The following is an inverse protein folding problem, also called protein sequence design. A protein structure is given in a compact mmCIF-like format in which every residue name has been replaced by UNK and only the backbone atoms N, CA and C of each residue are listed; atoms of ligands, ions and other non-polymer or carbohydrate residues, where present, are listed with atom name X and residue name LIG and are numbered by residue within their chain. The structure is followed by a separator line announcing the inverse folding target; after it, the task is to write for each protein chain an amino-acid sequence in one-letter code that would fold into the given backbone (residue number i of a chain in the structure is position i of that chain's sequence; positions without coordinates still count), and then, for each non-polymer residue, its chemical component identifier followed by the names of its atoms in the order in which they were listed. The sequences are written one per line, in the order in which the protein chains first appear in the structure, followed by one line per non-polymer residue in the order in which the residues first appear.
data_IF_462939826878
#
_entry.id   IF_462939826878
#
_cell.length_a   1.000
_cell.length_b   1.000
_cell.length_c   1.000
_cell.angle_alpha   90.00
_cell.angle_beta   90.00
_cell.angle_gamma   90.00
#
_symmetry.space_group_name_H-M   'P 1'
#
loop_
_entity.id
_entity.type
_entity.pdbx_description
1 polymer ?
#
# COMPACT_ATOMS: atom_id res chain seq x y z
N UNK A 1 7.49 -32.04 8.89
CA UNK A 1 7.46 -31.55 7.39
C UNK A 1 6.29 -30.78 7.01
N UNK A 2 5.69 -29.86 8.43
CA UNK A 2 4.28 -29.60 8.34
C UNK A 2 4.13 -28.31 8.71
N UNK A 3 5.47 -27.68 8.94
CA UNK A 3 5.42 -25.88 9.74
C UNK A 3 5.47 -25.21 8.59
N UNK A 4 5.78 -25.40 7.01
CA UNK A 4 5.90 -24.84 5.88
C UNK A 4 5.02 -24.39 5.29
N UNK A 5 3.55 -24.98 6.00
CA UNK A 5 2.68 -24.34 5.72
C UNK A 5 1.47 -23.58 5.93
N UNK A 6 1.96 -23.00 7.26
CA UNK A 6 1.47 -21.94 8.22
C UNK A 6 1.66 -20.90 7.91
N UNK A 7 3.13 -20.46 7.29
CA UNK A 7 3.51 -18.86 6.95
C UNK A 7 2.84 -18.55 5.28
N UNK A 8 2.69 -19.08 4.69
CA UNK A 8 2.56 -18.97 3.35
C UNK A 8 0.50 -18.56 3.16
N UNK A 9 -0.18 -19.05 4.38
CA UNK A 9 -1.20 -18.50 4.99
C UNK A 9 -1.90 -17.18 5.47
N UNK A 10 -0.68 -17.00 6.07
CA UNK A 10 -0.88 -15.26 6.47
C UNK A 10 -0.41 -14.19 5.54
N UNK A 11 0.40 -14.42 5.08
CA UNK A 11 0.77 -13.05 3.99
C UNK A 11 -0.55 -13.14 2.85
N UNK A 12 -1.08 -14.27 2.89
CA UNK A 12 -2.23 -14.38 1.50
C UNK A 12 -3.09 -13.60 2.51
N UNK A 13 -3.64 -13.98 3.37
CA UNK A 13 -4.77 -12.95 4.23
C UNK A 13 -4.49 -11.37 4.61
N UNK A 14 -3.23 -11.30 4.37
CA UNK A 14 -2.82 -9.80 4.48
C UNK A 14 -3.52 -9.29 3.51
N UNK A 15 -2.77 -9.70 2.19
CA UNK A 15 -3.10 -9.40 0.88
C UNK A 15 -4.61 -9.18 0.68
N UNK A 16 -4.90 -10.32 1.17
CA UNK A 16 -7.09 -9.85 0.77
C UNK A 16 -7.49 -9.01 1.54
N UNK A 17 -7.03 -8.77 2.58
CA UNK A 17 -7.46 -7.53 3.53
C UNK A 17 -7.19 -6.16 3.08
N UNK A 18 -5.87 -6.51 2.16
CA UNK A 18 -5.55 -5.21 1.81
C UNK A 18 -6.67 -4.53 0.83
N UNK A 19 -6.76 -5.46 -0.32
CA UNK A 19 -7.74 -5.96 -1.39
C UNK A 19 -8.95 -5.27 -0.86
N UNK A 20 -9.83 -5.94 0.29
CA UNK A 20 -10.84 -5.87 1.35
C UNK A 20 -11.22 -4.27 1.20
N UNK A 21 -10.43 -3.96 1.70
CA UNK A 21 -9.63 -2.24 2.42
C UNK A 21 -10.37 -1.04 1.54
N UNK A 22 -9.37 -2.00 0.24
CA UNK A 22 -9.62 -1.28 -1.05
C UNK A 22 -10.85 -1.01 -2.11
N UNK A 23 -11.82 -2.06 -2.11
CA UNK A 23 -12.48 -2.44 -2.45
C UNK A 23 -14.21 -1.47 -1.39
N UNK A 24 -13.44 -1.56 -0.08
CA UNK A 24 -14.76 -1.73 1.02
C UNK A 24 -15.41 0.42 0.97
N UNK A 25 -14.60 1.22 -0.26
CA UNK A 25 -14.64 2.63 -0.55
C UNK A 25 -15.91 2.46 -1.74
N UNK A 26 -16.00 1.61 -2.67
CA UNK A 26 -17.54 1.54 -3.58
C UNK A 26 -18.39 1.46 -2.63
N UNK A 27 -19.28 2.01 -1.51
CA UNK A 27 -20.30 2.16 -1.06
C UNK A 27 -20.92 2.86 -1.88
N UNK A 28 -21.70 2.17 -3.22
CA UNK A 28 -22.89 2.87 -3.79
C UNK A 28 -23.12 4.03 -2.90
N UNK A 29 -23.01 5.14 -4.04
CA UNK A 29 -23.58 6.51 -3.71
C UNK A 29 -24.81 6.54 -3.33
N UNK A 30 -25.48 6.89 -2.05
CA UNK A 30 -26.65 6.93 -1.60
C UNK A 30 -27.30 8.00 -2.25
N UNK A 31 -28.14 7.54 -3.51
CA UNK A 31 -28.88 8.60 -4.06
C UNK A 31 -29.56 8.91 -3.07
N UNK A 32 -29.18 10.07 -2.78
CA UNK A 32 -29.60 11.19 -2.00
C UNK A 32 -30.63 11.30 -3.60
N UNK A 33 -32.15 10.98 -2.86
CA UNK A 33 -33.13 11.69 -3.55
C UNK A 33 -32.75 13.20 -3.84
N UNK A 34 -32.83 14.00 -4.54
CA UNK A 34 -32.39 15.43 -4.87
C UNK A 34 -34.02 15.60 -4.08
N UNK A 35 -33.63 16.69 -2.80
CA UNK A 35 -34.51 16.65 -1.99
C UNK A 35 -35.42 18.03 -2.80
N UNK A 36 -36.31 17.55 -3.25
CA UNK A 36 -37.35 18.41 -4.25
C UNK A 36 -37.78 19.81 -4.14
N UNK A 37 -37.04 20.43 -2.83
CA UNK A 37 -37.19 21.98 -2.10
C UNK A 37 -35.47 22.43 -2.08
N UNK A 38 -34.96 20.85 -3.04
CA UNK A 38 -33.64 22.27 -3.35
C UNK A 38 -33.62 22.27 -5.05
N UNK A 39 -34.58 21.42 -5.60
CA UNK A 39 -34.75 21.92 -7.16
C UNK A 39 -35.85 23.13 -7.43
N UNK A 40 -36.43 23.38 -6.14
CA UNK A 40 -37.04 24.33 -5.89
C UNK A 40 -36.47 25.90 -5.60
N UNK A 41 -35.13 25.55 -6.14
CA UNK A 41 -34.08 27.22 -5.98
C UNK A 41 -34.80 28.37 -5.47
N UNK A 42 -34.86 28.76 -3.91
CA UNK A 42 -35.62 29.64 -3.61
C UNK A 42 -34.59 30.74 -3.88
N UNK A 43 -33.47 30.85 -4.17
CA UNK A 43 -32.52 31.95 -4.67
C UNK A 43 -32.71 32.55 -6.08
N UNK A 44 -33.01 31.85 -7.31
CA UNK A 44 -33.10 32.11 -8.15
C UNK A 44 -34.77 32.91 -8.15
N UNK A 45 -35.66 32.69 -7.07
CA UNK A 45 -36.97 33.33 -7.57
C UNK A 45 -36.58 34.60 -7.21
N UNK A 46 -36.05 35.22 -6.28
CA UNK A 46 -35.47 36.56 -5.75
C UNK A 46 -35.21 37.59 -6.77
N UNK A 47 -34.33 36.91 -7.63
CA UNK A 47 -34.17 37.64 -9.14
C UNK A 47 -35.13 37.49 -10.11
N UNK A 48 -36.22 36.50 -10.16
CA UNK A 48 -37.08 36.26 -10.87
C UNK A 48 -38.06 37.19 -11.19
N UNK A 49 -38.63 36.87 -9.76
CA UNK A 49 -39.73 37.82 -9.62
C UNK A 49 -39.78 38.90 -9.78
N UNK A 50 -39.21 40.61 -9.43
CA UNK A 50 -39.15 41.71 -10.09
C UNK A 50 -38.37 41.63 -11.63
N UNK A 51 -37.62 41.04 -12.31
CA UNK A 51 -37.91 41.43 -13.71
C UNK A 51 -38.98 40.67 -14.50
N UNK A 52 -39.83 39.85 -13.69
CA UNK A 52 -40.82 39.60 -14.62
C UNK A 52 -41.85 41.11 -14.03
N UNK A 53 -42.22 41.17 -13.02
CA UNK A 53 -43.02 42.26 -12.59
C UNK A 53 -42.25 43.38 -13.26
N UNK A 54 -41.34 43.70 -13.77
CA UNK A 54 -41.18 44.74 -14.33
C UNK A 54 -41.41 44.47 -15.85
N UNK A 55 -41.52 43.47 -16.36
CA UNK A 55 -41.60 43.25 -17.59
C UNK A 55 -43.40 43.37 -17.98
N UNK A 56 -44.02 42.65 -16.68
CA UNK A 56 -45.24 43.10 -17.10
C UNK A 56 -45.30 44.65 -16.87
N UNK A 57 -45.60 45.31 -15.63
CA UNK A 57 -45.65 46.72 -15.67
C UNK A 57 -45.19 47.62 -16.98
N UNK A 58 -44.08 47.18 -17.32
CA UNK A 58 -43.67 48.23 -18.93
C UNK A 58 -45.01 47.46 -19.99
N UNK A 59 -45.28 46.33 -20.35
CA UNK A 59 -46.23 46.14 -21.00
C UNK A 59 -47.60 46.64 -20.81
N UNK A 60 -48.17 46.83 -19.54
CA UNK A 60 -49.31 47.12 -19.18
C UNK A 60 -49.48 48.91 -18.77
N UNK A 61 -48.20 49.67 -18.76
CA UNK A 61 -47.87 51.06 -18.96
C UNK A 61 -48.01 51.65 -20.40
N UNK A 62 -47.03 50.35 -21.40
CA UNK A 62 -47.46 50.77 -22.80
C UNK A 62 -49.04 50.50 -23.56
N UNK A 63 -49.54 49.91 -22.95
CA UNK A 63 -50.63 49.31 -22.69
C UNK A 63 -51.62 50.43 -22.44
N UNK A 64 -51.56 51.44 -21.65
CA UNK A 64 -52.15 52.40 -20.89
C UNK A 64 -51.86 53.72 -22.22
N UNK A 65 -50.77 53.72 -22.37
CA UNK A 65 -50.32 54.95 -22.76
C UNK A 65 -50.15 54.65 -24.38
N UNK A 66 -50.48 53.83 -24.77
CA UNK A 66 -50.89 53.66 -26.31
C UNK A 66 -52.91 53.61 -26.31
N UNK A 67 -53.11 53.68 -24.97
CA UNK A 67 -54.82 53.79 -24.76
C UNK A 67 -55.78 52.57 -25.20
N UNK A 68 -55.41 51.43 -24.74
CA UNK A 68 -56.53 50.50 -24.57
C UNK A 68 -56.38 50.02 -26.17
N UNK A 69 -55.60 50.59 -27.14
CA UNK A 69 -56.02 50.34 -28.41
C UNK A 69 -55.68 48.54 -29.03
N UNK A 70 -54.89 47.87 -28.24
CA UNK A 70 -54.20 47.31 -28.79
C UNK A 70 -55.44 45.64 -28.38
N UNK A 71 -55.78 45.77 -27.17
CA UNK A 71 -56.60 44.65 -26.81
C UNK A 71 -57.88 44.41 -27.39
N UNK A 72 -58.34 44.83 -28.73
CA UNK A 72 -59.80 44.75 -28.66
C UNK A 72 -60.19 44.17 -30.63
N UNK A 73 -58.83 44.14 -31.30
CA UNK A 73 -59.02 43.84 -32.87
C UNK A 73 -58.96 42.96 -33.24
N UNK A 74 -59.67 42.13 -32.72
CA UNK A 74 -60.82 40.99 -33.54
C UNK A 74 -59.67 39.75 -34.17
N UNK A 75 -58.53 39.08 -33.44
CA UNK A 75 -57.77 37.94 -34.01
C UNK A 75 -56.41 38.09 -33.60
N UNK A 76 -55.93 39.38 -32.97
CA UNK A 76 -54.48 39.51 -32.34
C UNK A 76 -54.21 38.99 -30.80
N UNK A 77 -53.57 37.73 -31.00
CA UNK A 77 -53.14 37.63 -29.25
C UNK A 77 -52.84 38.45 -28.11
N UNK A 78 -53.19 38.64 -27.13
CA UNK A 78 -53.07 39.18 -26.48
C UNK A 78 -51.37 39.67 -25.78
N UNK A 79 -50.80 40.62 -25.95
CA UNK A 79 -49.33 40.87 -25.43
C UNK A 79 -48.91 40.44 -24.25
N UNK A 80 -50.02 40.23 -23.27
CA UNK A 80 -49.49 39.38 -22.25
C UNK A 80 -49.06 37.84 -22.91
N UNK A 81 -48.73 37.13 -23.52
CA UNK A 81 -48.80 35.99 -24.12
C UNK A 81 -47.06 36.24 -23.75
N UNK A 82 -46.40 37.47 -24.52
CA UNK A 82 -44.98 37.52 -24.30
C UNK A 82 -43.98 37.48 -22.81
N UNK A 83 -45.14 37.66 -21.74
CA UNK A 83 -44.22 37.00 -20.27
C UNK A 83 -44.53 36.13 -20.19
N UNK A 84 -45.67 35.60 -20.45
CA UNK A 84 -45.58 34.06 -19.97
C UNK A 84 -45.15 33.07 -20.95
N UNK A 85 -44.57 32.99 -22.10
CA UNK A 85 -43.81 32.58 -22.98
C UNK A 85 -42.23 32.73 -22.61
N UNK A 86 -41.74 33.92 -22.48
CA UNK A 86 -40.26 34.50 -21.93
C UNK A 86 -40.21 33.73 -20.74
N UNK A 87 -40.77 33.76 -19.51
CA UNK A 87 -40.34 33.53 -18.33
C UNK A 87 -40.55 32.09 -18.05
N UNK A 88 -41.22 31.04 -19.12
CA UNK A 88 -41.02 29.76 -19.49
C UNK A 88 -40.28 29.39 -19.72
N UNK A 89 -39.81 30.03 -21.10
CA UNK A 89 -38.81 29.73 -22.17
C UNK A 89 -37.45 29.94 -20.95
N UNK A 90 -36.79 30.79 -20.22
CA UNK A 90 -36.32 31.03 -19.84
C UNK A 90 -35.51 30.41 -18.55
N UNK A 91 -36.90 30.13 -17.99
CA UNK A 91 -36.69 29.58 -16.32
C UNK A 91 -37.31 28.59 -15.75
N UNK A 92 -38.38 27.63 -16.78
CA UNK A 92 -38.88 26.44 -16.70
C UNK A 92 -40.72 26.70 -16.45
N UNK A 93 -40.85 25.85 -15.59
CA UNK A 93 -42.52 25.71 -15.60
C UNK A 93 -42.70 26.53 -14.29
N UNK A 94 -42.44 26.65 -12.78
CA UNK A 94 -42.50 27.45 -11.74
C UNK A 94 -42.70 28.92 -12.11
N UNK A 95 -41.45 29.21 -12.80
CA UNK A 95 -41.67 30.69 -13.24
C UNK A 95 -42.76 31.18 -14.40
N UNK A 96 -42.97 30.22 -14.87
CA UNK A 96 -43.78 30.64 -16.09
C UNK A 96 -45.51 30.14 -15.62
N UNK A 97 -45.53 29.57 -14.90
CA UNK A 97 -46.99 29.50 -13.47
C UNK A 97 -46.70 30.99 -12.61
N UNK A 98 -46.07 31.51 -12.49
CA UNK A 98 -46.11 32.89 -10.98
C UNK A 98 -46.42 33.74 -12.60
N UNK A 99 -45.48 33.89 -14.02
CA UNK A 99 -45.81 34.82 -14.73
C UNK A 99 -47.32 34.69 -15.41
N UNK A 100 -48.32 33.50 -15.58
CA UNK A 100 -49.35 33.20 -15.68
C UNK A 100 -50.34 33.46 -14.97
N UNK A 101 -49.87 33.44 -13.55
CA UNK A 101 -51.03 33.99 -12.13
C UNK A 101 -50.91 35.54 -12.61
N UNK A 102 -49.62 36.23 -12.44
CA UNK A 102 -49.86 37.53 -12.13
C UNK A 102 -50.59 38.73 -13.69
N UNK A 103 -50.08 37.54 -14.93
CA UNK A 103 -50.90 38.41 -16.01
C UNK A 103 -52.15 37.64 -15.58
N UNK A 104 -52.91 36.87 -15.69
CA UNK A 104 -54.19 36.89 -15.16
C UNK A 104 -54.74 37.59 -14.46
N UNK A 105 -53.97 38.08 -13.23
CA UNK A 105 -54.81 38.98 -12.32
C UNK A 105 -54.44 40.65 -12.80
N UNK A 106 -53.15 40.80 -13.94
CA UNK A 106 -53.01 42.20 -14.80
C UNK A 106 -54.48 42.06 -15.66
N UNK A 107 -55.13 41.22 -16.18
CA UNK A 107 -55.90 40.90 -17.37
C UNK A 107 -57.43 40.92 -16.75
N UNK A 108 -57.65 40.39 -15.83
CA UNK A 108 -58.95 40.72 -14.80
C UNK A 108 -58.81 42.37 -14.67
N UNK A 109 -57.56 42.74 -13.70
CA UNK A 109 -58.05 44.33 -13.53
C UNK A 109 -58.55 45.30 -14.42
N UNK A 110 -57.43 45.33 -15.66
CA UNK A 110 -57.48 46.17 -16.65
C UNK A 110 -57.81 45.93 -18.19
N UNK A 111 -58.18 44.95 -18.72
CA UNK A 111 -58.25 43.86 -19.72
C UNK A 111 -59.33 43.45 -20.12
N UNK A 112 -60.27 43.43 -18.86
CA UNK A 112 -61.63 42.66 -19.66
C UNK A 112 -62.57 43.23 -20.65
N UNK A 113 -63.05 42.63 -21.58
CA UNK A 113 -63.80 43.02 -22.68
C UNK A 113 -64.86 43.40 -22.14
N UNK A 114 -65.24 44.50 -22.74
CA UNK A 114 -66.83 45.23 -22.60
C UNK A 114 -67.90 44.28 -22.53
N UNK A 115 -68.60 43.63 -21.96
CA UNK A 115 -69.95 42.92 -22.08
C UNK A 115 -70.83 43.45 -23.11
N UNK A 116 -71.41 42.94 -24.22
CA UNK A 116 -72.14 42.99 -25.18
C UNK A 116 -74.02 42.55 -24.40
N UNK A 117 -74.41 43.98 -24.69
CA UNK A 117 -76.13 43.45 -23.92
C UNK A 117 -77.02 42.25 -24.63
N UNK A 118 -76.61 41.74 -25.62
CA UNK A 118 -76.81 40.77 -26.34
C UNK A 118 -75.86 39.54 -26.23
N UNK A 119 -74.98 39.26 -25.59
CA UNK A 119 -74.68 38.20 -25.40
C UNK A 119 -74.65 37.41 -24.38
N UNK A 120 -74.93 35.95 -24.42
CA UNK A 120 -75.41 34.98 -23.82
C UNK A 120 -73.88 34.96 -22.46
N UNK A 121 -74.33 35.04 -21.27
CA UNK A 121 -73.46 34.69 -19.82
C UNK A 121 -72.61 33.64 -20.35
N UNK A 122 -73.29 32.47 -21.14
CA UNK A 122 -72.13 31.40 -21.07
C UNK A 122 -71.21 31.81 -21.99
N UNK A 123 -71.68 32.00 -23.42
CA UNK A 123 -70.63 32.59 -24.43
C UNK A 123 -69.69 33.31 -24.23
N UNK A 124 -69.71 34.47 -22.74
CA UNK A 124 -69.20 35.42 -22.52
C UNK A 124 -67.74 34.58 -21.89
N UNK A 125 -68.19 34.26 -20.36
CA UNK A 125 -67.44 33.45 -19.52
C UNK A 125 -66.69 32.49 -20.70
N UNK A 126 -67.21 31.64 -21.24
CA UNK A 126 -66.22 30.73 -22.27
C UNK A 126 -65.01 31.70 -22.60
N UNK A 127 -65.17 32.50 -23.47
CA UNK A 127 -64.15 33.58 -24.02
C UNK A 127 -63.04 34.33 -22.73
N UNK A 128 -63.74 34.52 -21.94
CA UNK A 128 -62.53 34.70 -20.69
C UNK A 128 -62.19 34.12 -20.20
N UNK A 129 -62.33 32.66 -20.10
CA UNK A 129 -61.61 32.18 -19.24
C UNK A 129 -60.82 31.01 -20.44
N UNK A 130 -60.99 31.10 -21.76
CA UNK A 130 -59.87 30.72 -22.90
C UNK A 130 -58.73 31.45 -22.55
N UNK A 131 -58.35 32.52 -22.71
CA UNK A 131 -56.89 33.33 -22.84
C UNK A 131 -56.46 32.67 -21.03
N UNK A 132 -56.49 32.86 -20.28
CA UNK A 132 -56.02 32.54 -18.98
C UNK A 132 -55.62 30.79 -19.32
N UNK A 133 -56.52 29.64 -19.52
CA UNK A 133 -56.35 28.64 -19.71
C UNK A 133 -54.98 28.22 -20.52
N UNK A 134 -55.31 29.33 -21.98
CA UNK A 134 -54.04 28.68 -23.13
C UNK A 134 -52.86 29.36 -22.25
N UNK A 135 -52.52 30.28 -21.81
CA UNK A 135 -51.25 31.18 -20.79
C UNK A 135 -50.54 29.90 -20.10
N UNK A 136 -51.43 29.39 -18.84
CA UNK A 136 -51.27 28.07 -18.14
C UNK A 136 -50.56 27.04 -18.86
N UNK A 137 -51.89 26.39 -19.82
CA UNK A 137 -51.56 25.42 -20.79
C UNK A 137 -49.65 25.83 -21.37
N UNK A 138 -50.09 27.00 -22.20
CA UNK A 138 -48.41 27.22 -22.80
C UNK A 138 -47.53 27.15 -21.56
N UNK A 139 -47.62 27.91 -20.51
CA UNK A 139 -46.57 27.88 -19.68
C UNK A 139 -46.15 26.21 -19.10
N UNK A 140 -47.01 25.71 -18.79
CA UNK A 140 -46.57 24.53 -18.61
C UNK A 140 -46.20 23.48 -19.61
N UNK A 141 -46.43 23.16 -21.05
CA UNK A 141 -45.93 22.88 -21.69
C UNK A 141 -44.39 23.47 -22.21
N UNK A 142 -44.26 24.61 -22.11
CA UNK A 142 -43.16 25.27 -22.57
C UNK A 142 -42.01 24.98 -21.51
N UNK A 143 -42.52 25.33 -20.20
CA UNK A 143 -41.82 25.21 -19.12
C UNK A 143 -41.13 24.26 -18.46
N UNK A 144 -42.64 22.96 -18.99
CA UNK A 144 -41.86 21.26 -18.89
C UNK A 144 -40.18 20.98 -19.88
N UNK A 145 -41.04 21.09 -21.19
CA UNK A 145 -40.00 21.50 -22.02
C UNK A 145 -38.25 21.78 -21.73
N UNK A 146 -38.43 22.89 -20.91
CA UNK A 146 -37.09 23.37 -20.89
C UNK A 146 -36.71 23.29 -19.77
N UNK A 147 -37.33 22.91 -18.27
CA UNK A 147 -37.13 22.60 -17.17
C UNK A 147 -36.19 20.60 -17.56
N UNK A 148 -36.90 19.93 -18.18
CA UNK A 148 -36.53 18.51 -18.61
C UNK A 148 -35.19 19.02 -19.27
N UNK A 149 -34.73 19.47 -20.35
CA UNK A 149 -33.82 20.04 -21.01
C UNK A 149 -32.78 20.42 -20.09
N UNK A 150 -33.14 21.07 -18.94
CA UNK A 150 -31.80 21.69 -18.00
C UNK A 150 -31.51 20.40 -17.14
N UNK A 151 -32.53 19.72 -16.75
CA UNK A 151 -32.44 18.30 -16.50
C UNK A 151 -31.35 17.83 -16.63
N UNK A 152 -31.64 17.24 -18.32
CA UNK A 152 -30.87 16.41 -19.16
C UNK A 152 -29.44 16.98 -19.00
N UNK A 153 -29.36 17.92 -19.32
CA UNK A 153 -27.91 18.77 -19.35
C UNK A 153 -27.19 18.59 -18.32
N UNK A 154 -27.73 18.62 -17.14
CA UNK A 154 -26.88 18.62 -15.86
C UNK A 154 -26.72 17.02 -15.48
N UNK A 155 -27.45 16.20 -15.81
CA UNK A 155 -26.97 14.84 -15.92
C UNK A 155 -25.94 14.68 -16.86
N UNK A 156 -25.99 14.99 -17.97
CA UNK A 156 -25.09 14.74 -19.08
C UNK A 156 -23.70 15.42 -18.53
N UNK A 157 -23.73 16.82 -18.05
CA UNK A 157 -22.46 17.14 -17.22
C UNK A 157 -21.86 16.25 -16.11
N UNK A 158 -23.06 16.09 -15.40
CA UNK A 158 -22.87 14.93 -13.63
C UNK A 158 -21.86 13.70 -14.52
N UNK A 159 -22.26 13.22 -15.29
CA UNK A 159 -21.74 11.90 -16.28
C UNK A 159 -20.53 12.34 -16.15
N UNK A 160 -20.17 13.43 -17.46
CA UNK A 160 -18.99 13.58 -17.98
C UNK A 160 -17.80 13.92 -16.47
N UNK A 161 -18.36 14.94 -15.74
CA UNK A 161 -17.44 14.97 -14.41
C UNK A 161 -16.88 13.92 -13.75
N UNK A 162 -18.04 12.89 -13.51
CA UNK A 162 -17.89 11.10 -13.00
C UNK A 162 -16.77 10.94 -13.76
N UNK A 163 -17.28 10.76 -14.81
CA UNK A 163 -16.03 9.74 -16.06
C UNK A 163 -14.51 10.00 -15.77
N UNK A 164 -14.15 11.76 -15.75
CA UNK A 164 -13.32 12.23 -15.52
C UNK A 164 -12.39 11.95 -14.09
N UNK A 165 -13.16 11.81 -13.01
CA UNK A 165 -12.77 11.12 -12.07
C UNK A 165 -12.07 10.33 -12.47
N UNK A 166 -13.05 9.28 -12.72
CA UNK A 166 -12.77 7.42 -13.11
C UNK A 166 -11.21 7.90 -13.37
N UNK A 167 -10.69 8.32 -14.51
CA UNK A 167 -9.91 8.38 -15.49
C UNK A 167 -8.80 9.23 -14.69
N UNK A 168 -9.11 10.08 -14.19
CA UNK A 168 -7.90 10.49 -13.28
C UNK A 168 -7.57 9.49 -12.37
N UNK A 169 -8.24 8.55 -11.44
CA UNK A 169 -8.15 7.46 -10.52
C UNK A 169 -7.24 6.53 -11.11
N UNK A 170 -7.58 6.16 -12.33
CA UNK A 170 -7.26 5.23 -13.32
C UNK A 170 -5.71 5.30 -13.54
N UNK A 171 -5.29 6.65 -14.20
CA UNK A 171 -3.96 7.28 -14.13
C UNK A 171 -3.17 7.13 -13.24
N UNK A 172 -3.64 7.53 -11.91
CA UNK A 172 -2.63 7.73 -10.58
C UNK A 172 -2.77 6.17 -9.74
N UNK A 173 -3.82 5.32 -10.35
CA UNK A 173 -3.59 3.94 -10.42
C UNK A 173 -2.42 3.25 -10.80
N UNK A 174 -2.46 3.63 -12.37
CA UNK A 174 -1.37 2.68 -13.12
C UNK A 174 0.14 3.51 -13.10
N UNK A 175 0.21 4.90 -12.56
CA UNK A 175 1.57 5.48 -12.07
C UNK A 175 1.90 4.71 -10.70
N UNK A 176 1.45 4.30 -10.22
CA UNK A 176 2.02 3.85 -8.93
C UNK A 176 1.65 1.88 -9.36
N UNK A 177 1.23 1.60 -9.92
CA UNK A 177 1.52 0.03 -10.04
C UNK A 177 2.53 0.14 -11.04
N UNK A 178 3.28 0.89 -12.43
CA UNK A 178 4.55 1.64 -12.41
C UNK A 178 5.84 1.33 -11.41
N UNK A 179 5.62 2.65 -10.76
CA UNK A 179 6.55 3.04 -9.75
C UNK A 179 6.46 1.49 -8.54
N UNK A 180 5.78 0.64 -8.84
CA UNK A 180 5.74 -0.64 -8.02
C UNK A 180 6.57 -1.58 -8.81
N UNK A 181 6.60 -1.88 -10.20
CA UNK A 181 7.31 -2.61 -10.94
C UNK A 181 8.61 -2.16 -11.40
N UNK A 182 9.29 -1.24 -11.31
CA UNK A 182 10.38 -0.48 -11.33
C UNK A 182 11.10 -0.85 -10.09
N UNK A 183 10.21 -0.80 -9.27
CA UNK A 183 11.06 -1.32 -7.65
C UNK A 183 11.27 -2.61 -7.42
N UNK A 184 9.87 -3.38 -8.07
CA UNK A 184 10.62 -4.58 -7.60
C UNK A 184 11.78 -5.36 -9.07
N UNK A 185 12.07 -4.52 -10.33
CA UNK A 185 12.97 -4.61 -11.03
C UNK A 185 14.36 -4.14 -10.57
N UNK A 186 14.38 -3.20 -9.84
CA UNK A 186 16.07 -2.85 -9.37
C UNK A 186 15.65 -3.88 -7.80
N UNK A 187 15.04 -4.27 -7.36
CA UNK A 187 15.12 -5.38 -5.94
C UNK A 187 15.47 -6.70 -6.84
N UNK A 188 15.43 -7.21 -7.71
CA UNK A 188 15.57 -8.07 -8.25
C UNK A 188 16.83 -8.30 -8.92
N UNK A 189 17.08 -6.84 -9.83
CA UNK A 189 18.55 -6.78 -10.34
C UNK A 189 19.78 -6.98 -9.27
N UNK A 190 19.08 -6.30 -7.89
CA UNK A 190 20.22 -6.29 -6.78
C UNK A 190 20.86 -7.68 -6.17
N UNK A 191 19.36 -8.20 -6.24
CA UNK A 191 19.65 -9.92 -5.67
C UNK A 191 20.16 -10.99 -6.95
N UNK A 192 19.79 -10.64 -7.69
CA UNK A 192 20.75 -11.76 -8.17
C UNK A 192 22.69 -11.43 -8.50
N UNK A 193 22.75 -10.27 -8.27
CA UNK A 193 24.02 -9.88 -8.18
C UNK A 193 24.62 -10.96 -7.35
N UNK A 194 24.21 -11.06 -6.20
CA UNK A 194 24.75 -12.05 -5.02
C UNK A 194 24.62 -13.59 -5.04
N UNK A 195 23.27 -13.76 -5.65
CA UNK A 195 22.72 -15.32 -6.20
C UNK A 195 24.44 -16.00 -7.15
N UNK A 196 24.55 -15.00 -8.48
CA UNK A 196 25.91 -15.49 -8.67
C UNK A 196 27.10 -15.69 -8.26
N UNK A 197 27.07 -14.70 -7.54
CA UNK A 197 28.85 -14.58 -6.55
C UNK A 197 28.16 -15.64 -5.58
N UNK A 198 27.52 -16.15 -4.65
CA UNK A 198 27.41 -17.74 -4.09
C UNK A 198 27.40 -18.56 -4.92
N UNK A 199 26.84 -18.99 -5.48
CA UNK A 199 27.17 -20.13 -6.26
C UNK A 199 28.09 -20.34 -6.72
N UNK A 200 29.18 -19.53 -7.44
CA UNK A 200 30.61 -19.27 -7.29
C UNK A 200 31.58 -19.60 -6.63
N UNK A 201 31.09 -19.19 -5.17
CA UNK A 201 32.15 -19.37 -3.71
C UNK A 201 31.92 -20.76 -3.59
N UNK A 202 30.27 -21.48 -3.85
CA UNK A 202 30.01 -23.12 -3.57
C UNK A 202 30.85 -23.56 -4.99
N UNK A 203 30.97 -23.23 -5.74
CA UNK A 203 31.93 -24.25 -6.90
C UNK A 203 32.98 -24.41 -6.15
N UNK A 204 34.02 -23.26 -5.65
CA UNK A 204 34.99 -23.68 -5.00
C UNK A 204 35.11 -24.10 -3.71
N UNK A 205 34.64 -24.81 -3.42
CA UNK A 205 34.35 -25.52 -2.00
C UNK A 205 35.24 -27.45 -1.86
N UNK A 206 36.63 -26.72 -1.92
CA UNK A 206 37.43 -28.12 -1.82
C UNK A 206 37.26 -28.81 -0.08
N UNK A 207 36.72 -30.25 -0.38
CA UNK A 207 36.19 -30.74 1.11
C UNK A 207 37.37 -31.66 1.35
N UNK A 208 38.54 -32.02 0.54
CA UNK A 208 39.31 -32.42 0.95
C UNK A 208 40.60 -31.75 1.82
N UNK A 209 39.81 -30.75 2.96
CA UNK A 209 41.35 -30.13 3.71
C UNK A 209 40.20 -29.38 4.34
N UNK A 210 40.05 -29.53 5.78
CA UNK A 210 39.10 -28.94 6.88
C UNK A 210 39.72 -27.36 6.89
N UNK A 211 40.91 -27.06 6.39
CA UNK A 211 41.73 -25.66 6.23
C UNK A 211 41.17 -24.64 4.69
N UNK A 212 41.25 -25.43 4.07
CA UNK A 212 40.73 -25.25 2.70
C UNK A 212 38.92 -25.03 3.03
N UNK A 213 37.94 -25.86 3.50
CA UNK A 213 36.79 -25.93 3.73
C UNK A 213 36.37 -24.77 3.55
N UNK A 214 37.49 -24.80 5.50
CA UNK A 214 36.70 -23.08 6.04
C UNK A 214 37.00 -22.13 5.29
N UNK A 215 38.47 -21.53 4.59
CA UNK A 215 38.52 -20.55 4.13
C UNK A 215 37.87 -20.13 2.88
N UNK A 216 37.09 -21.56 2.06
CA UNK A 216 36.15 -21.02 1.01
C UNK A 216 34.95 -21.00 1.84
N UNK A 217 34.57 -21.70 2.73
CA UNK A 217 32.86 -21.00 3.34
C UNK A 217 33.09 -20.03 4.08
N UNK A 218 34.61 -19.36 4.52
CA UNK A 218 34.46 -17.59 4.66
C UNK A 218 33.84 -16.72 3.71
N UNK A 219 34.69 -17.07 2.50
CA UNK A 219 33.91 -16.61 1.12
C UNK A 219 32.48 -16.01 1.01
N UNK A 220 31.98 -17.76 1.27
CA UNK A 220 30.13 -17.90 1.37
C UNK A 220 29.79 -16.93 2.28
N UNK A 221 30.32 -16.94 3.77
CA UNK A 221 29.71 -15.59 4.45
C UNK A 221 30.29 -14.26 4.25
N UNK A 222 31.60 -13.86 3.62
CA UNK A 222 30.79 -12.80 3.41
C UNK A 222 29.85 -12.45 1.96
N UNK A 223 29.80 -12.65 1.37
CA UNK A 223 29.25 -12.85 0.43
C UNK A 223 27.30 -12.78 0.63
N UNK A 224 27.70 -13.73 1.17
CA UNK A 224 25.80 -14.35 1.54
C UNK A 224 25.52 -13.36 2.83
N UNK A 225 26.35 -13.05 3.90
CA UNK A 225 25.94 -11.84 5.21
C UNK A 225 25.90 -10.39 4.57
N UNK A 226 26.71 -10.55 3.76
CA UNK A 226 27.17 -8.81 3.28
C UNK A 226 28.61 -8.41 4.03
N UNK A 227 29.38 -9.27 5.27
CA UNK A 227 29.84 -8.93 6.35
C UNK A 227 31.30 -8.16 5.65
N UNK A 228 32.18 -7.26 6.25
CA UNK A 228 33.20 -6.81 5.49
C UNK A 228 34.25 -7.26 6.76
N UNK A 229 33.82 -7.29 7.85
CA UNK A 229 34.82 -7.53 8.99
C UNK A 229 34.04 -9.00 10.09
N UNK A 230 34.52 -10.11 9.74
CA UNK A 230 33.97 -11.30 10.67
C UNK A 230 34.95 -12.24 10.98
N UNK A 231 34.62 -12.85 12.08
CA UNK A 231 35.71 -14.05 12.55
C UNK A 231 34.79 -15.15 12.81
N UNK A 232 35.18 -16.63 11.97
CA UNK A 232 35.16 -18.08 12.31
C UNK A 232 35.64 -18.23 13.71
N UNK A 233 35.08 -18.82 14.65
CA UNK A 233 35.89 -19.46 15.82
C UNK A 233 35.32 -21.12 15.94
N UNK A 234 36.18 -22.19 15.74
CA UNK A 234 35.39 -23.38 16.08
C UNK A 234 36.29 -24.30 17.73
N UNK A 235 35.44 -24.77 18.37
CA UNK A 235 35.62 -25.71 19.50
C UNK A 235 37.06 -26.34 19.15
N UNK A 236 38.09 -26.68 19.39
CA UNK A 236 39.15 -27.60 19.68
C UNK A 236 38.86 -27.73 21.36
N UNK A 237 38.64 -28.99 21.85
CA UNK A 237 38.40 -29.07 23.16
C UNK A 237 37.43 -28.11 23.69
N UNK A 238 38.57 -27.74 25.00
CA UNK A 238 37.27 -26.29 26.29
C UNK A 238 38.11 -25.09 25.51
N UNK A 239 38.80 -25.28 24.06
CA UNK A 239 38.95 -23.42 24.06
C UNK A 239 38.34 -23.35 22.47
N UNK A 240 37.99 -22.21 21.90
CA UNK A 240 37.90 -21.97 20.77
C UNK A 240 38.74 -21.28 20.17
N UNK A 241 39.18 -21.80 19.30
CA UNK A 241 40.34 -21.22 18.18
C UNK A 241 40.04 -20.36 16.88
N UNK A 242 40.35 -19.87 16.40
CA UNK A 242 39.79 -18.72 15.42
C UNK A 242 40.72 -19.49 14.36
N UNK A 243 39.51 -20.16 13.42
CA UNK A 243 40.28 -20.30 12.22
C UNK A 243 40.18 -19.71 10.70
N UNK A 244 39.61 -18.65 10.91
CA UNK A 244 39.31 -17.96 9.67
C UNK A 244 38.79 -16.53 10.40
N UNK A 245 39.64 -15.38 9.90
CA UNK A 245 39.15 -14.01 10.55
C UNK A 245 39.21 -13.36 9.12
N UNK A 246 38.53 -12.81 8.89
CA UNK A 246 38.37 -11.23 7.54
C UNK A 246 38.17 -9.83 8.47
N UNK A 247 39.10 -9.03 7.89
CA UNK A 247 39.09 -7.73 8.50
C UNK A 247 39.25 -6.45 6.88
N UNK A 248 38.24 -6.01 6.85
CA UNK A 248 38.05 -5.00 5.79
C UNK A 248 38.32 -5.40 4.33
N UNK A 249 38.06 -6.98 4.37
CA UNK A 249 38.33 -7.46 2.69
C UNK A 249 39.37 -8.28 3.08
N UNK A 250 40.47 -7.98 3.89
CA UNK A 250 41.81 -8.82 3.68
C UNK A 250 41.45 -10.21 4.70
N UNK A 251 41.90 -11.16 4.70
CA UNK A 251 42.45 -12.50 5.12
C UNK A 251 43.26 -12.11 6.33
N UNK A 252 43.30 -12.28 7.71
CA UNK A 252 44.02 -12.36 8.68
C UNK A 252 44.43 -13.64 9.15
N UNK A 253 45.78 -14.22 9.29
CA UNK A 253 46.09 -15.37 9.89
C UNK A 253 45.70 -15.89 10.93
N UNK A 254 45.18 -16.71 11.08
CA UNK A 254 44.42 -17.27 12.60
C UNK A 254 45.52 -17.61 13.44
N UNK A 255 47.17 -17.24 13.48
CA UNK A 255 48.56 -17.23 14.14
C UNK A 255 48.24 -16.25 14.75
N UNK A 256 47.43 -15.33 14.66
CA UNK A 256 47.66 -13.65 15.25
C UNK A 256 46.23 -13.24 15.97
N UNK A 257 45.17 -14.40 16.19
CA UNK A 257 44.19 -14.55 16.52
C UNK A 257 44.35 -15.21 18.01
N UNK A 258 43.78 -14.55 18.80
CA UNK A 258 43.63 -14.46 20.50
C UNK A 258 42.62 -16.06 20.51
N UNK A 259 43.01 -17.10 21.40
CA UNK A 259 42.62 -18.14 21.47
C UNK A 259 41.48 -17.91 22.50
N UNK A 260 40.30 -18.03 22.48
CA UNK A 260 39.09 -17.77 23.75
C UNK A 260 38.65 -18.87 24.55
N UNK A 261 38.47 -18.61 25.50
CA UNK A 261 37.62 -19.25 26.90
C UNK A 261 36.70 -19.82 26.44
N UNK A 262 36.03 -20.99 26.81
CA UNK A 262 35.05 -21.67 26.04
C UNK A 262 33.56 -20.40 27.39
N UNK A 263 33.78 -20.77 28.44
CA UNK A 263 33.20 -20.14 29.82
C UNK A 263 33.24 -18.67 29.40
N UNK A 264 33.99 -18.31 28.79
CA UNK A 264 34.05 -16.40 28.64
C UNK A 264 32.89 -16.23 27.56
N UNK A 265 33.46 -16.94 26.76
CA UNK A 265 32.12 -16.95 25.25
C UNK A 265 30.69 -17.12 25.09
N UNK A 266 30.51 -18.41 26.15
CA UNK A 266 28.89 -18.74 26.21
C UNK A 266 28.22 -17.83 27.22
N UNK A 267 29.05 -17.24 28.10
CA UNK A 267 28.39 -16.50 28.89
C UNK A 267 28.41 -15.12 28.50
N UNK A 268 28.98 -14.42 26.91
CA UNK A 268 28.71 -13.59 26.32
C UNK A 268 27.64 -13.87 25.63
N UNK A 269 27.75 -14.95 24.73
CA UNK A 269 26.63 -15.26 24.17
C UNK A 269 25.08 -15.35 25.00
N UNK A 270 25.06 -15.76 25.74
CA UNK A 270 23.80 -16.29 26.28
C UNK A 270 23.41 -14.60 27.00
N UNK A 271 24.18 -13.74 27.20
CA UNK A 271 23.16 -12.25 27.41
C UNK A 271 22.26 -11.81 25.98
N UNK A 272 21.26 -11.61 26.67
CA UNK A 272 19.60 -11.19 26.04
C UNK A 272 20.46 -9.56 25.90
N UNK A 273 20.41 -9.11 24.88
CA UNK A 273 21.38 -8.07 24.34
C UNK A 273 22.73 -7.53 23.87
N UNK A 274 23.14 -8.99 23.25
CA UNK A 274 24.00 -8.86 21.93
C UNK A 274 25.42 -9.00 22.37
N UNK A 275 26.28 -9.41 22.06
CA UNK A 275 27.25 -9.93 22.22
C UNK A 275 28.91 -8.80 23.20
N UNK A 276 28.89 -8.63 23.79
CA UNK A 276 29.78 -7.49 24.78
C UNK A 276 31.54 -7.47 24.39
N UNK A 277 31.28 -6.65 22.69
CA UNK A 277 32.42 -6.83 21.94
C UNK A 277 33.81 -6.76 22.97
N UNK A 278 33.97 -5.72 23.67
CA UNK A 278 35.40 -5.77 25.04
C UNK A 278 35.58 -6.67 25.58
N UNK A 279 34.45 -7.60 26.24
CA UNK A 279 34.73 -9.02 26.64
C UNK A 279 35.48 -10.03 25.89
N UNK A 280 35.18 -9.78 24.53
CA UNK A 280 35.85 -10.69 23.24
C UNK A 280 37.47 -10.02 22.79
N UNK A 281 37.62 -8.84 23.40
CA UNK A 281 39.09 -8.16 23.32
C UNK A 281 39.02 -7.66 21.66
N UNK A 282 38.34 -7.69 21.09
CA UNK A 282 37.84 -7.22 20.10
C UNK A 282 36.85 -5.48 19.58
N UNK A 283 37.98 -4.83 19.33
CA UNK A 283 37.27 -3.34 19.45
C UNK A 283 35.90 -2.85 19.79
N UNK A 284 35.45 -2.01 19.94
CA UNK A 284 34.06 -1.85 20.17
C UNK A 284 33.07 -1.75 19.03
N UNK A 285 32.04 -2.50 18.74
CA UNK A 285 31.36 -2.16 17.31
C UNK A 285 30.04 -1.68 17.76
N UNK A 286 29.55 -1.46 16.99
CA UNK A 286 27.79 -0.56 17.20
C UNK A 286 26.94 -1.70 16.23
N UNK A 287 27.35 -2.54 15.72
CA UNK A 287 26.30 -3.83 15.08
C UNK A 287 27.02 -5.19 14.99
N UNK A 288 27.17 -5.40 16.00
CA UNK A 288 27.50 -6.81 15.78
C UNK A 288 26.22 -8.15 15.68
N UNK A 289 26.57 -9.26 14.76
CA UNK A 289 25.17 -10.08 14.57
C UNK A 289 26.39 -11.28 15.07
N UNK A 290 26.02 -12.20 15.83
CA UNK A 290 26.47 -13.46 16.02
C UNK A 290 25.50 -14.74 15.84
N UNK A 291 26.17 -15.41 14.72
CA UNK A 291 25.44 -17.03 14.84
C UNK A 291 26.30 -17.91 15.09
N UNK A 292 25.30 -18.60 15.98
CA UNK A 292 25.87 -20.14 16.37
C UNK A 292 25.88 -21.02 15.50
N UNK A 293 27.26 -21.79 15.53
CA UNK A 293 27.00 -22.94 15.07
C UNK A 293 26.72 -24.09 15.86
N UNK A 294 25.49 -24.64 15.84
CA UNK A 294 24.86 -25.65 16.90
C UNK A 294 25.34 -26.93 16.52
N UNK A 295 25.97 -28.33 17.28
CA UNK A 295 25.87 -29.55 17.12
C UNK A 295 24.83 -30.09 16.72
N UNK A 296 25.12 -31.60 16.62
CA UNK A 296 23.87 -32.32 16.29
C UNK A 296 23.17 -32.41 17.82
N UNK A 297 23.51 -32.31 18.98
CA UNK A 297 22.62 -32.14 20.23
C UNK A 297 22.40 -30.94 19.79
N UNK A 298 21.50 -30.11 20.73
CA UNK A 298 20.40 -28.73 20.70
C UNK A 298 21.36 -27.81 21.74
N UNK A 299 22.50 -28.54 22.43
CA UNK A 299 23.19 -27.75 23.66
C UNK A 299 24.42 -27.88 23.16
N UNK A 300 25.01 -28.16 21.74
CA UNK A 300 26.50 -28.71 22.21
C UNK A 300 26.50 -27.19 20.84
N UNK A 301 27.52 -26.74 21.49
CA UNK A 301 27.90 -25.64 20.42
C UNK A 301 29.57 -25.97 19.91
N UNK A 302 29.37 -26.02 18.40
CA UNK A 302 30.65 -26.54 17.76
C UNK A 302 31.40 -25.44 17.50
N UNK A 303 30.50 -24.50 17.16
CA UNK A 303 31.52 -23.22 16.82
C UNK A 303 30.88 -21.78 16.14
N UNK A 304 31.19 -20.50 16.28
CA UNK A 304 30.58 -19.19 16.74
C UNK A 304 31.35 -18.39 15.34
N UNK A 305 30.45 -17.55 14.73
CA UNK A 305 30.62 -16.56 13.16
C UNK A 305 30.17 -15.37 14.32
N UNK A 306 30.99 -14.72 14.42
CA UNK A 306 30.99 -13.08 14.67
C UNK A 306 31.26 -12.86 13.47
N UNK A 307 30.11 -11.33 12.87
CA UNK A 307 30.16 -10.63 12.07
C UNK A 307 30.34 -9.08 12.87
N UNK A 308 31.50 -8.18 12.63
CA UNK A 308 31.54 -6.80 13.71
C UNK A 308 31.22 -5.95 12.52
N UNK A 309 31.22 -5.81 11.37
CA UNK A 309 30.77 -4.88 10.22
C UNK A 309 29.92 -5.38 9.24
N UNK A 310 28.57 -5.08 9.59
CA UNK A 310 27.44 -5.93 8.31
C UNK A 310 27.77 -4.01 7.03
N UNK A 311 27.66 -4.82 5.83
CA UNK A 311 27.15 -3.23 4.92
C UNK A 311 25.66 -2.43 5.33
N UNK A 312 25.86 -1.58 5.72
CA UNK A 312 24.77 -0.46 5.59
C UNK A 312 23.34 -1.08 5.31
N UNK A 313 23.32 -1.57 4.15
CA UNK A 313 22.64 -1.81 3.00
C UNK A 313 21.15 -2.49 3.49
N UNK A 314 22.09 -3.81 4.57
CA UNK A 314 21.52 -5.09 4.83
C UNK A 314 21.08 -5.36 6.10
N UNK A 315 19.07 -5.25 5.86
CA UNK A 315 18.59 -5.14 6.98
C UNK A 315 19.30 -6.70 7.67
N UNK A 316 19.20 -6.26 9.32
CA UNK A 316 19.79 -7.02 10.60
C UNK A 316 19.43 -8.52 10.68
N UNK A 317 18.07 -8.14 10.49
CA UNK A 317 16.97 -9.26 11.01
C UNK A 317 17.03 -10.39 9.34
N UNK A 318 17.13 -10.02 8.20
CA UNK A 318 17.26 -10.90 7.41
C UNK A 318 19.34 -11.49 7.27
N UNK A 319 19.69 -10.35 7.64
CA UNK A 319 21.37 -11.12 7.89
C UNK A 319 21.62 -12.38 8.78
N UNK A 320 20.79 -11.73 10.31
CA UNK A 320 20.68 -13.18 11.57
C UNK A 320 19.65 -14.27 10.75
N UNK A 321 18.99 -14.23 9.76
CA UNK A 321 18.58 -15.25 9.51
C UNK A 321 19.08 -16.10 9.05
N UNK A 322 19.67 -15.55 7.39
CA UNK A 322 20.89 -16.06 6.84
C UNK A 322 22.32 -16.32 7.68
N UNK A 323 22.70 -15.81 8.60
CA UNK A 323 23.60 -16.29 9.28
C UNK A 323 24.00 -17.62 10.17
N UNK A 324 22.55 -17.61 10.74
CA UNK A 324 21.73 -18.86 11.28
C UNK A 324 21.79 -20.40 10.52
N UNK A 325 21.41 -19.97 9.23
CA UNK A 325 21.49 -20.99 8.22
C UNK A 325 22.53 -21.30 7.64
N UNK A 326 23.77 -20.28 7.31
CA UNK A 326 24.90 -20.67 7.04
C UNK A 326 25.91 -21.30 8.42
N UNK A 327 25.76 -21.30 9.36
CA UNK A 327 26.21 -21.96 11.12
C UNK A 327 25.81 -23.45 10.46
N UNK A 328 24.21 -23.50 10.42
CA UNK A 328 23.46 -25.12 9.87
C UNK A 328 24.58 -25.38 9.03
N UNK A 329 24.52 -24.85 8.06
CA UNK A 329 25.49 -25.61 6.97
C UNK A 329 26.60 -25.99 7.00
N UNK A 330 27.84 -24.93 7.33
CA UNK A 330 28.90 -25.01 8.05
C UNK A 330 29.28 -26.45 9.29
N UNK A 331 28.12 -26.26 9.94
CA UNK A 331 28.14 -27.74 10.86
C UNK A 331 27.91 -29.21 10.38
N UNK A 332 27.56 -29.03 8.75
CA UNK A 332 27.15 -30.38 8.21
C UNK A 332 28.45 -30.71 7.41
N UNK A 333 29.16 -29.22 6.87
CA UNK A 333 30.18 -29.55 6.29
C UNK A 333 31.30 -29.97 6.69
N UNK A 334 31.57 -30.05 8.18
CA UNK A 334 32.62 -30.10 9.17
C UNK A 334 32.59 -31.81 9.84
N UNK A 335 31.70 -32.20 9.59
CA UNK A 335 30.62 -33.49 10.02
C UNK A 335 30.89 -34.50 8.62
N UNK A 336 30.84 -34.34 7.32
CA UNK A 336 31.45 -34.73 6.19
C UNK A 336 32.84 -34.71 6.49
N UNK A 337 33.82 -33.66 7.07
CA UNK A 337 34.96 -33.57 6.40
C UNK A 337 35.91 -34.54 7.85
N UNK A 338 34.90 -34.62 8.95
CA UNK A 338 35.40 -35.05 10.40
C UNK A 338 35.34 -36.12 9.91
N UNK A 339 33.98 -37.41 9.28
CA UNK A 339 33.97 -38.89 8.76
C UNK A 339 34.77 -39.35 8.01
N UNK A 340 35.74 -38.01 7.22
CA UNK A 340 36.70 -38.62 6.36
C UNK A 340 38.17 -38.97 7.02
N UNK A 341 38.59 -37.87 8.14
CA UNK A 341 39.49 -37.89 8.46
C UNK A 341 39.84 -39.28 9.29
N UNK A 342 39.11 -39.82 9.51
CA UNK A 342 39.15 -41.31 10.18
C UNK A 342 39.67 -42.39 9.49
N UNK A 343 40.92 -42.97 8.75
CA UNK A 343 41.41 -43.70 8.38
C UNK A 343 41.38 -44.92 9.08
N UNK A 344 40.78 -46.23 8.65
CA UNK A 344 41.03 -47.48 9.54
C UNK A 344 42.35 -47.38 9.73
N UNK A 345 42.33 -47.23 11.36
CA UNK A 345 43.87 -47.68 12.15
C UNK A 345 43.61 -49.37 12.12
N UNK A 346 44.07 -50.46 11.60
CA UNK A 346 43.97 -51.96 11.78
C UNK A 346 43.72 -51.78 13.51
N UNK A 347 42.68 -52.35 13.61
CA UNK A 347 42.29 -53.26 15.17
C UNK A 347 43.54 -54.22 15.50
N UNK A 348 44.36 -54.05 15.72
CA UNK A 348 45.55 -54.92 16.40
C UNK A 348 44.53 -55.89 17.16
N UNK A 349 44.34 -56.93 16.28
CA UNK A 349 44.26 -58.08 17.60
C UNK A 349 45.11 -58.14 18.52
N UNK A 350 44.47 -58.33 19.76
CA UNK A 350 45.48 -58.53 21.22
C UNK A 350 44.89 -59.49 21.56
N UNK A 351 44.49 -60.77 21.16
CA UNK A 351 44.55 -61.98 21.65
C UNK A 351 45.84 -62.33 22.90
N UNK A 352 45.30 -62.40 23.89
CA UNK A 352 45.81 -63.74 24.88
C UNK A 352 46.98 -63.20 25.71
N UNK A 353 46.56 -63.11 26.88
CA UNK A 353 47.32 -64.24 27.85
C UNK A 353 46.72 -63.43 29.49
N UNK A 354 46.40 -64.25 30.38
CA UNK A 354 46.24 -63.87 31.91
C UNK A 354 47.07 -63.68 32.91
N UNK A 355 46.93 -63.43 34.08
CA UNK A 355 47.22 -64.00 35.47
C UNK A 355 48.77 -63.40 35.49
N UNK A 356 50.09 -63.13 36.65
CA UNK A 356 48.97 -63.18 38.11
C UNK A 356 49.96 -61.88 38.97
N UNK A 357 49.47 -61.86 40.29
CA UNK A 357 50.49 -61.35 41.23
C UNK A 357 51.48 -60.20 41.31
N UNK A 358 51.27 -59.69 42.08
CA UNK A 358 52.52 -59.12 43.26
C UNK A 358 53.71 -58.75 42.83
N UNK A 359 54.08 -57.62 43.37
CA UNK A 359 55.56 -56.82 44.12
C UNK A 359 55.35 -55.47 43.80
N UNK A 360 55.57 -54.66 44.78
CA UNK A 360 56.10 -53.68 45.97
C UNK A 360 57.57 -53.44 45.99
N UNK A 361 57.57 -52.24 46.79
CA UNK A 361 58.92 -51.52 46.70
C UNK A 361 59.54 -50.54 45.66
N UNK A 362 58.93 -49.12 45.45
CA UNK A 362 60.14 -48.27 46.90
C UNK A 362 61.42 -47.90 46.36
N UNK A 363 61.33 -46.48 46.17
CA UNK A 363 62.95 -46.49 46.56
C UNK A 363 64.30 -45.81 45.28
N UNK A 364 64.21 -44.76 44.77
CA UNK A 364 65.54 -43.72 45.46
C UNK A 364 66.26 -44.14 43.91
N UNK A 365 66.48 -42.77 43.20
CA UNK A 365 67.63 -41.76 43.12
C UNK A 365 69.25 -42.38 42.62
N UNK A 366 69.19 -41.03 41.83
CA UNK A 366 71.11 -39.92 41.67
C UNK A 366 71.51 -40.32 40.29
N UNK A 367 71.94 -39.78 39.64
CA UNK A 367 72.95 -39.01 39.17
C UNK A 367 72.40 -39.42 37.75
N UNK A 368 73.32 -38.28 36.59
CA UNK A 368 74.09 -37.18 36.72
C UNK A 368 73.85 -36.17 35.94
N UNK A 369 74.34 -34.49 36.16
CA UNK A 369 74.73 -33.84 34.80
C UNK A 369 74.08 -32.37 35.34
N UNK A 370 75.37 -32.10 35.82
CA UNK A 370 76.21 -30.21 36.09
C UNK A 370 76.21 -30.47 37.75
#
# INVERSE_FOLDING_TARGET
MTDLRVAKTEDVQVLVKGAQRAGARDAAPSLDEPDLLSMLSLSDWRRFVPETLVLLALIAGVEFWLGRRLGGTGGVPHAYWLPVLLASAQYGVVAGMLASVATIGCYIAFGLPPQSAAQSFYDYASVVAAQPAAWLAAALVLGGLRSLHIHQHSEVQAKLSAAQRTAVDLADGLERATDEIEQLERSIAYENGGVASLIRSFSKLDLSDRASAISTFSDVVRFGVGAQTFMILLKHGDRYEAVAAIEDDVAVPAAALTSLDAATLEIALNRPGGVDTKALGIGQCDHCLVGRVAGQKPDTMIGVIICLRLDTTVDEERAQKRLTSLGLALHNILLAVDDRAEPDLPKGDNDGLPANADQVVLAKAAGAGS
#
